data_IF_457642371179
#
_entry.id   IF_457642371179
#
_cell.length_a   1.000
_cell.length_b   1.000
_cell.length_c   1.000
_cell.angle_alpha   90.00
_cell.angle_beta   90.00
_cell.angle_gamma   90.00
#
_symmetry.space_group_name_H-M   'P 1'
#
loop_
_entity.id
_entity.type
_entity.pdbx_description
1 polymer ?
#
# COMPACT_ATOMS: atom_id res chain seq x y z
N UNK A 1 19.12 2.94 -15.40
CA UNK A 1 19.47 1.53 -14.91
C UNK A 1 20.99 1.32 -14.69
N UNK A 2 21.84 0.82 -13.76
CA UNK A 2 22.70 0.77 -14.21
C UNK A 2 23.60 -1.09 -13.71
N UNK A 3 24.45 -1.86 -14.57
CA UNK A 3 24.62 -2.73 -14.66
C UNK A 3 25.98 -3.47 -14.43
N UNK A 4 26.76 -2.11 -14.42
CA UNK A 4 28.07 -2.00 -13.87
C UNK A 4 28.24 -1.32 -12.58
N UNK A 5 29.81 -1.52 -11.85
CA UNK A 5 29.82 -0.70 -10.61
C UNK A 5 30.07 0.83 -11.02
N UNK A 6 30.64 1.30 -12.26
CA UNK A 6 31.25 2.86 -12.97
C UNK A 6 29.49 2.99 -13.16
N UNK A 7 29.01 2.24 -13.46
CA UNK A 7 27.20 3.04 -13.90
C UNK A 7 26.96 3.55 -12.57
N UNK A 8 26.79 2.60 -11.84
CA UNK A 8 26.17 2.57 -10.35
C UNK A 8 26.91 4.17 -9.78
N UNK A 9 27.98 4.25 -9.81
CA UNK A 9 28.46 5.12 -8.76
C UNK A 9 28.39 6.55 -9.64
N UNK A 10 28.48 6.75 -11.04
CA UNK A 10 27.87 8.09 -11.71
C UNK A 10 26.60 8.32 -11.46
N UNK A 11 25.41 7.18 -11.57
CA UNK A 11 24.05 7.76 -11.04
C UNK A 11 23.84 7.97 -9.72
N UNK A 12 24.47 7.13 -8.54
CA UNK A 12 24.73 7.52 -7.10
C UNK A 12 25.12 9.17 -6.82
N UNK A 13 26.44 9.21 -7.78
CA UNK A 13 27.00 10.53 -7.54
C UNK A 13 26.09 11.79 -7.74
N UNK A 14 25.71 11.74 -8.75
CA UNK A 14 24.63 12.56 -9.63
C UNK A 14 23.48 12.79 -8.89
N UNK A 15 22.71 11.91 -8.48
CA UNK A 15 21.76 11.56 -7.74
C UNK A 15 21.42 12.48 -6.26
N UNK A 16 22.95 12.41 -5.50
CA UNK A 16 23.59 13.57 -4.32
C UNK A 16 23.60 14.49 -4.75
N UNK A 17 24.03 14.87 -5.67
CA UNK A 17 24.51 16.16 -6.29
C UNK A 17 23.05 16.78 -6.65
N UNK A 18 21.88 16.44 -7.19
CA UNK A 18 21.28 16.86 -7.86
C UNK A 18 19.22 16.76 -6.62
N UNK A 19 20.05 15.83 -5.39
CA UNK A 19 18.89 16.06 -4.71
C UNK A 19 19.17 16.85 -3.20
N UNK A 20 20.56 17.09 -3.07
CA UNK A 20 20.81 17.71 -2.00
C UNK A 20 22.10 18.59 -1.81
N UNK A 21 22.71 19.16 -3.51
CA UNK A 21 23.54 20.01 -3.97
C UNK A 21 25.44 19.90 -2.97
N UNK A 22 25.49 18.45 -2.61
CA UNK A 22 26.21 18.13 -1.83
C UNK A 22 27.56 16.95 -3.16
N UNK A 23 28.25 17.09 -2.92
CA UNK A 23 29.14 15.38 -3.39
C UNK A 23 29.04 14.62 -2.23
N UNK A 24 29.24 12.87 -2.94
CA UNK A 24 29.30 12.20 -2.27
C UNK A 24 30.10 12.39 -0.83
N UNK A 25 30.75 12.80 -0.35
CA UNK A 25 31.87 12.74 0.57
C UNK A 25 31.53 13.80 1.80
N UNK A 26 30.25 14.77 1.19
CA UNK A 26 29.92 16.10 2.21
C UNK A 26 28.25 15.47 2.72
N UNK A 27 27.58 14.62 2.04
CA UNK A 27 26.48 14.24 2.08
C UNK A 27 26.40 13.04 3.31
N UNK A 28 25.32 13.50 4.50
CA UNK A 28 25.41 12.69 5.15
C UNK A 28 24.47 11.47 5.19
N UNK A 29 25.15 10.36 5.74
CA UNK A 29 24.67 8.71 6.05
C UNK A 29 22.96 8.64 5.44
N UNK A 30 22.05 9.76 6.00
CA UNK A 30 20.70 9.48 5.48
C UNK A 30 20.54 9.72 4.33
N UNK A 31 21.04 10.97 3.83
CA UNK A 31 21.18 11.38 2.84
C UNK A 31 21.20 9.89 1.58
N UNK A 32 22.51 9.53 1.54
CA UNK A 32 23.08 8.54 0.82
C UNK A 32 22.43 7.30 0.65
N UNK A 33 21.26 7.26 1.89
CA UNK A 33 20.73 6.27 2.01
C UNK A 33 19.12 6.64 1.77
N UNK A 34 18.82 7.63 1.96
CA UNK A 34 17.69 8.23 0.79
C UNK A 34 17.86 7.69 -0.75
N UNK A 35 18.53 8.24 -1.05
CA UNK A 35 19.15 8.01 -2.86
C UNK A 35 19.38 6.34 -3.24
N UNK A 36 19.93 6.00 -2.22
CA UNK A 36 20.06 4.34 -2.41
C UNK A 36 19.06 3.91 -2.39
N UNK A 37 17.89 3.66 -1.76
CA UNK A 37 16.33 3.34 -1.66
C UNK A 37 15.61 3.78 -2.52
N UNK A 38 16.24 5.01 -3.31
CA UNK A 38 15.33 5.96 -4.70
C UNK A 38 15.74 5.32 -5.81
N UNK A 39 17.08 4.83 -6.03
CA UNK A 39 17.64 3.99 -6.81
C UNK A 39 17.36 2.66 -7.38
N UNK A 40 16.87 2.41 -6.03
CA UNK A 40 16.72 0.74 -6.51
C UNK A 40 15.26 0.54 -6.59
N UNK A 41 14.48 1.37 -5.94
CA UNK A 41 12.75 1.53 -6.37
C UNK A 41 12.79 1.26 -7.92
N UNK A 42 13.57 3.01 -8.25
CA UNK A 42 13.34 3.36 -9.56
C UNK A 42 14.03 2.31 -10.50
N UNK A 43 14.80 1.51 -10.13
CA UNK A 43 15.48 0.09 -11.12
C UNK A 43 14.23 -0.45 -10.93
N UNK A 44 13.49 -0.80 -9.82
CA UNK A 44 12.56 -1.95 -9.65
C UNK A 44 11.15 -1.46 -10.99
N UNK A 45 10.92 -0.19 -10.67
CA UNK A 45 9.78 0.47 -11.46
C UNK A 45 9.92 0.21 -12.97
N UNK A 46 10.74 -0.30 -13.83
CA UNK A 46 10.43 -0.39 -15.25
C UNK A 46 10.02 -2.59 -14.97
N UNK A 47 10.21 -2.98 -14.04
CA UNK A 47 9.77 -3.98 -14.04
C UNK A 47 8.22 -4.12 -13.57
N UNK A 48 8.07 -3.38 -12.69
CA UNK A 48 6.37 -3.24 -12.50
C UNK A 48 5.62 -2.17 -13.36
N UNK A 49 6.59 -1.55 -14.08
CA UNK A 49 5.41 -1.08 -15.31
C UNK A 49 5.01 -2.35 -16.52
N UNK A 50 6.30 -2.97 -16.41
CA UNK A 50 6.24 -4.01 -17.55
C UNK A 50 5.25 -5.08 -17.26
N UNK A 51 5.28 -5.28 -15.93
CA UNK A 51 3.96 -6.67 -15.47
C UNK A 51 2.97 -5.94 -15.29
N UNK A 52 2.31 -4.69 -15.36
CA UNK A 52 1.15 -4.10 -15.16
C UNK A 52 1.16 -4.01 -16.84
N UNK A 53 1.48 -3.92 -17.78
CA UNK A 53 1.71 -3.90 -19.23
C UNK A 53 0.98 -5.50 -19.74
N UNK A 54 2.15 -6.11 -19.78
CA UNK A 54 1.94 -7.31 -19.89
C UNK A 54 0.54 -8.32 -19.01
N UNK A 55 0.38 -7.99 -18.08
CA UNK A 55 -1.13 -8.54 -17.33
C UNK A 55 -1.86 -8.01 -18.29
N UNK A 56 -2.47 -6.37 -18.43
CA UNK A 56 -3.17 -6.13 -19.45
C UNK A 56 -3.24 -6.89 -20.92
N UNK A 57 -2.24 -7.00 -21.39
CA UNK A 57 -1.68 -7.69 -22.78
C UNK A 57 -2.48 -9.24 -23.15
N UNK A 58 -2.10 -9.61 -22.02
CA UNK A 58 -2.52 -11.27 -21.80
C UNK A 58 -4.03 -11.57 -21.40
N UNK A 59 -4.33 -10.53 -20.64
CA UNK A 59 -6.00 -10.84 -20.27
C UNK A 59 -5.95 -11.67 -18.43
N UNK A 60 -5.03 -11.90 -18.25
CA UNK A 60 -4.51 -12.46 -16.89
C UNK A 60 -5.55 -12.28 -16.14
N UNK A 61 -5.76 -13.47 -15.10
CA UNK A 61 -6.25 -13.37 -14.08
C UNK A 61 -5.61 -12.83 -12.84
N UNK A 62 -5.96 -12.22 -12.18
CA UNK A 62 -5.29 -11.19 -11.02
C UNK A 62 -5.20 -11.45 -9.71
N UNK A 63 -4.65 -11.38 -8.82
CA UNK A 63 -5.16 -12.34 -7.43
C UNK A 63 -4.99 -10.72 -6.63
N UNK A 64 -6.36 -10.42 -5.62
CA UNK A 64 -6.16 -9.55 -4.65
C UNK A 64 -6.07 -10.01 -3.67
N UNK A 65 -5.28 -9.35 -2.89
CA UNK A 65 -5.03 -10.08 -1.19
C UNK A 65 -5.26 -8.80 -0.16
N UNK A 66 -6.25 -8.94 0.29
CA UNK A 66 -6.57 -8.21 1.23
C UNK A 66 -5.95 -8.51 2.62
N UNK A 67 -5.39 -7.83 3.40
CA UNK A 67 -5.28 -7.95 4.86
C UNK A 67 -5.07 -6.73 5.82
N UNK A 68 -5.11 -6.97 6.98
CA UNK A 68 -5.24 -5.48 7.84
C UNK A 68 -3.55 -5.57 8.05
N UNK A 69 -2.80 -6.53 7.93
CA UNK A 69 -1.47 -6.41 7.99
C UNK A 69 -0.61 -6.91 6.56
N UNK A 70 0.43 -6.37 6.36
CA UNK A 70 1.62 -6.70 5.83
C UNK A 70 2.63 -6.59 6.62
N UNK A 71 3.52 -7.40 7.10
CA UNK A 71 4.92 -7.20 7.91
C UNK A 71 5.82 -7.77 6.81
N UNK A 72 6.24 -6.75 6.07
CA UNK A 72 7.45 -6.37 5.01
C UNK A 72 8.89 -6.98 5.17
N UNK A 73 8.62 -6.01 6.24
CA UNK A 73 9.98 -5.98 7.04
C UNK A 73 10.99 -4.94 6.33
N UNK A 74 12.31 -4.56 5.98
CA UNK A 74 12.94 -4.21 5.39
C UNK A 74 13.24 -4.59 4.09
N UNK A 75 13.45 -3.82 2.93
CA UNK A 75 13.24 -3.97 1.55
C UNK A 75 14.54 -3.52 0.61
N UNK A 76 15.21 -2.86 1.43
CA UNK A 76 16.54 -2.71 0.38
C UNK A 76 17.34 -3.60 0.07
N UNK A 77 17.71 -4.48 1.50
CA UNK A 77 18.88 -5.52 1.00
C UNK A 77 17.61 -6.81 -0.28
N UNK A 78 16.47 -6.76 0.48
CA UNK A 78 15.59 -8.05 -0.33
C UNK A 78 15.56 -7.64 -1.55
N UNK A 79 15.21 -6.37 -1.92
CA UNK A 79 15.08 -5.67 -3.26
C UNK A 79 16.37 -5.40 -4.37
N UNK A 80 17.70 -5.22 -3.66
CA UNK A 80 18.80 -5.90 -4.37
C UNK A 80 19.12 -6.62 -4.70
N UNK A 81 19.07 -7.73 -3.92
CA UNK A 81 18.88 -8.93 -3.86
C UNK A 81 17.96 -9.56 -5.10
N UNK A 82 17.08 -9.77 -4.78
CA UNK A 82 16.19 -10.03 -6.00
C UNK A 82 16.21 -9.10 -7.35
N UNK A 83 16.55 -8.43 -7.33
CA UNK A 83 16.82 -7.45 -8.54
C UNK A 83 18.56 -7.97 -8.76
N UNK A 84 19.21 -8.68 -8.44
CA UNK A 84 20.50 -9.18 -8.95
C UNK A 84 21.44 -7.77 -8.59
N UNK A 85 21.34 -6.40 -8.52
CA UNK A 85 22.15 -5.55 -7.92
C UNK A 85 22.86 -5.16 -6.68
N UNK A 86 22.87 -6.45 -5.92
CA UNK A 86 23.33 -5.96 -4.44
C UNK A 86 24.84 -5.66 -4.56
N UNK A 87 25.86 -6.80 -5.34
CA UNK A 87 27.25 -6.96 -5.31
C UNK A 87 27.95 -5.60 -6.03
N UNK A 88 26.67 -4.78 -7.34
CA UNK A 88 27.29 -3.75 -7.66
C UNK A 88 26.99 -2.97 -6.79
N UNK A 89 25.74 -2.31 -6.37
CA UNK A 89 25.93 -1.31 -5.10
C UNK A 89 27.09 -1.13 -3.97
N UNK A 90 27.37 -2.73 -3.40
CA UNK A 90 27.86 -2.66 -2.37
C UNK A 90 29.75 -2.46 -3.03
N UNK A 91 29.91 -2.81 -4.00
CA UNK A 91 31.22 -2.70 -4.49
C UNK A 91 31.72 -0.87 -4.91
N UNK A 92 30.45 -0.23 -5.46
CA UNK A 92 30.91 1.19 -6.00
C UNK A 92 30.23 1.75 -4.68
N UNK A 93 29.48 1.29 -3.45
CA UNK A 93 29.73 2.87 -2.16
C UNK A 93 31.72 2.05 -1.66
N UNK A 94 31.55 0.98 -1.86
CA UNK A 94 32.97 0.43 -1.09
C UNK A 94 33.84 1.48 -1.79
N UNK A 95 33.96 1.91 -2.64
CA UNK A 95 34.79 2.89 -4.05
C UNK A 95 34.40 4.17 -3.06
N UNK A 96 33.74 4.77 -2.45
CA UNK A 96 33.74 5.81 -1.48
C UNK A 96 33.53 6.02 -0.34
N UNK A 97 34.20 4.91 0.15
CA UNK A 97 34.54 4.15 1.46
C UNK A 97 33.38 4.32 2.35
N UNK A 98 31.96 3.97 1.76
CA UNK A 98 30.17 3.67 2.11
C UNK A 98 30.17 1.98 2.43
N UNK A 99 30.58 2.09 4.18
CA UNK A 99 29.81 0.21 4.22
C UNK A 99 28.34 -0.01 4.25
N UNK A 100 27.58 -0.61 3.26
CA UNK A 100 26.95 -1.01 3.11
C UNK A 100 25.84 -1.52 3.74
N UNK A 101 26.44 -2.03 5.02
CA UNK A 101 25.46 -2.51 6.10
C UNK A 101 25.43 -1.42 7.03
N UNK A 102 26.06 -0.26 6.96
CA UNK A 102 25.96 1.21 7.85
C UNK A 102 24.15 1.48 7.03
N UNK A 103 24.66 1.57 5.67
CA UNK A 103 23.28 2.34 4.97
C UNK A 103 21.76 0.98 5.56
N UNK A 104 21.46 -0.04 5.70
CA UNK A 104 21.07 -1.08 5.74
C UNK A 104 20.44 -1.10 7.50
N UNK A 105 21.50 -0.61 8.10
CA UNK A 105 20.97 -0.42 9.72
C UNK A 105 19.97 1.17 9.58
N UNK A 106 20.03 1.83 8.46
CA UNK A 106 18.82 2.52 8.55
C UNK A 106 17.77 2.68 8.13
N UNK A 107 17.26 1.99 7.52
CA UNK A 107 16.06 1.05 7.26
C UNK A 107 15.05 0.26 8.30
N UNK A 108 14.03 1.60 8.83
CA UNK A 108 13.24 1.42 9.77
C UNK A 108 12.37 0.21 8.74
N UNK A 109 11.87 -0.78 9.81
CA UNK A 109 10.74 -1.84 9.32
C UNK A 109 9.52 -1.08 8.83
N UNK A 110 8.77 -1.32 8.04
CA UNK A 110 7.54 -0.57 7.67
C UNK A 110 6.82 -1.00 9.22
N UNK A 111 5.88 0.10 9.16
CA UNK A 111 5.14 0.16 10.27
C UNK A 111 3.46 -0.44 10.23
N UNK A 112 3.25 -2.07 9.18
CA UNK A 112 2.17 -2.29 7.96
C UNK A 112 2.35 -3.55 9.30
N UNK A 113 2.77 -3.82 9.76
CA UNK A 113 2.15 -4.89 10.30
C UNK A 113 3.19 -5.41 11.90
N UNK A 114 2.17 -6.54 12.83
CA UNK A 114 2.65 -6.78 14.16
C UNK A 114 3.67 -8.26 14.57
N UNK A 115 2.35 -9.38 13.49
CA UNK A 115 3.01 -10.39 13.61
C UNK A 115 2.65 -11.59 12.67
N UNK A 116 1.97 -12.56 12.55
CA UNK A 116 2.32 -13.85 11.87
C UNK A 116 1.27 -13.44 11.04
N UNK A 117 -0.11 -12.75 11.79
CA UNK A 117 -0.84 -12.98 10.11
C UNK A 117 -0.24 -11.89 9.15
N UNK A 118 0.20 -10.88 9.55
CA UNK A 118 1.05 -9.96 8.77
C UNK A 118 2.05 -10.38 8.08
N UNK A 119 3.01 -11.01 8.50
CA UNK A 119 4.18 -12.01 7.84
C UNK A 119 3.57 -12.92 6.68
N UNK A 120 2.65 -13.56 6.84
CA UNK A 120 2.06 -14.35 6.26
C UNK A 120 1.75 -13.70 4.82
N UNK A 121 0.81 -12.52 5.01
CA UNK A 121 0.62 -11.69 3.94
C UNK A 121 1.72 -11.05 3.18
N UNK A 122 2.77 -11.03 4.02
CA UNK A 122 3.88 -10.52 3.02
C UNK A 122 4.38 -11.63 2.17
N UNK A 123 4.88 -12.89 2.85
CA UNK A 123 5.64 -13.66 2.62
C UNK A 123 4.70 -14.06 1.62
N UNK A 124 3.43 -14.46 1.38
CA UNK A 124 2.58 -14.70 0.16
C UNK A 124 2.50 -13.71 -1.03
N UNK A 125 2.70 -12.26 -0.84
CA UNK A 125 3.35 -11.35 -1.71
C UNK A 125 4.38 -11.52 -2.78
N UNK A 126 5.72 -11.55 -2.01
CA UNK A 126 6.97 -12.55 -2.41
C UNK A 126 6.91 -13.73 -3.19
N UNK A 127 6.45 -15.02 -2.69
CA UNK A 127 5.96 -15.85 -3.61
C UNK A 127 5.18 -15.62 -5.15
N UNK A 128 3.92 -14.78 -4.66
CA UNK A 128 3.29 -14.51 -5.72
C UNK A 128 4.21 -13.68 -6.93
N UNK A 129 5.14 -13.13 -6.14
CA UNK A 129 6.04 -12.10 -6.85
C UNK A 129 7.21 -13.22 -7.93
N UNK A 130 7.49 -13.73 -6.81
CA UNK A 130 8.86 -14.83 -7.67
C UNK A 130 8.16 -16.29 -8.40
N UNK A 131 6.78 -16.36 -8.13
CA UNK A 131 6.35 -17.71 -8.82
C UNK A 131 5.71 -16.92 -10.68
N UNK A 132 5.76 -15.49 -10.46
CA UNK A 132 5.41 -14.78 -11.64
C UNK A 132 3.21 -14.46 -11.88
N UNK A 133 2.79 -14.60 -10.72
CA UNK A 133 1.84 -14.18 -10.57
C UNK A 133 1.05 -12.95 -10.40
N UNK A 134 0.28 -12.43 -11.21
CA UNK A 134 0.22 -11.13 -11.23
C UNK A 134 -0.91 -10.82 -9.80
N UNK A 135 -0.54 -9.70 -9.02
CA UNK A 135 -0.87 -9.86 -7.57
C UNK A 135 -0.98 -8.28 -7.33
N UNK A 136 -2.05 -7.50 -6.40
CA UNK A 136 -2.22 -6.57 -5.63
C UNK A 136 -2.37 -7.21 -3.86
N UNK A 137 -1.41 -6.73 -3.14
CA UNK A 137 -1.66 -6.63 -1.97
C UNK A 137 -2.96 -5.34 -1.77
N UNK A 138 -3.51 -5.27 -0.80
CA UNK A 138 -4.34 -4.25 -0.03
C UNK A 138 -4.35 -4.24 1.65
N UNK A 139 -4.01 -3.03 1.80
CA UNK A 139 -4.22 -2.47 3.18
C UNK A 139 -3.97 -0.79 3.84
N UNK A 140 -4.11 -1.15 4.70
CA UNK A 140 -4.10 1.08 5.47
C UNK A 140 -2.69 1.39 5.26
N UNK A 141 -2.23 2.31 4.59
CA UNK A 141 -1.16 2.87 5.41
C UNK A 141 -1.46 3.33 6.48
N UNK A 142 -0.79 2.86 7.44
CA UNK A 142 -1.17 3.43 9.19
C UNK A 142 -0.20 4.63 9.03
N UNK A 143 -0.05 5.97 9.71
CA UNK A 143 0.79 6.74 10.53
C UNK A 143 1.60 6.13 11.17
N UNK A 144 1.78 5.02 11.99
CA UNK A 144 2.62 4.73 13.50
C UNK A 144 2.60 3.44 13.25
N UNK A 145 3.47 2.68 13.34
CA UNK A 145 3.63 0.80 13.51
C UNK A 145 2.85 0.68 14.81
N UNK A 146 2.73 -0.62 15.18
CA UNK A 146 1.75 -1.03 15.83
C UNK A 146 2.64 -0.34 17.41
N UNK A 147 3.92 -0.39 17.95
CA UNK A 147 4.82 0.17 18.90
C UNK A 147 5.84 -0.22 18.32
N UNK A 148 6.65 0.92 19.08
CA UNK A 148 8.82 0.81 18.93
C UNK A 148 9.42 -0.33 20.56
N UNK A 149 9.65 -1.28 20.61
CA UNK A 149 10.13 -1.66 21.45
C UNK A 149 11.42 -1.12 22.23
N UNK A 150 11.37 -0.54 23.70
CA UNK A 150 12.42 -0.04 24.05
C UNK A 150 13.11 -1.05 25.57
N UNK A 151 14.36 -1.05 25.96
CA UNK A 151 14.79 -1.67 27.05
C UNK A 151 14.91 -0.34 27.55
N UNK A 152 14.78 -0.45 28.90
CA UNK A 152 14.80 0.80 30.23
C UNK A 152 15.02 -0.28 31.71
N UNK A 153 16.19 0.00 32.00
CA UNK A 153 16.69 -0.32 33.05
C UNK A 153 15.88 -2.13 33.11
N UNK A 154 16.13 -2.67 32.09
CA UNK A 154 16.19 -4.06 32.11
C UNK A 154 14.22 -4.51 31.96
N UNK A 155 13.90 -3.61 31.72
CA UNK A 155 12.00 -3.77 31.38
C UNK A 155 11.93 -3.51 29.88
N UNK A 156 10.90 -3.87 29.23
CA UNK A 156 10.30 -3.34 27.67
C UNK A 156 9.56 -2.23 28.33
N UNK A 157 9.97 -1.59 27.47
CA UNK A 157 9.53 0.03 27.19
C UNK A 157 8.24 0.24 25.81
N UNK A 158 7.66 0.22 25.69
CA UNK A 158 6.32 0.56 24.23
C UNK A 158 6.36 1.94 24.18
N UNK A 159 6.93 2.20 22.98
CA UNK A 159 7.11 4.20 22.43
C UNK A 159 5.86 3.74 21.14
N UNK A 160 5.83 5.21 20.26
CA UNK A 160 5.21 5.36 19.44
C UNK A 160 6.49 4.88 18.20
N UNK A 161 5.49 4.06 17.12
CA UNK A 161 6.75 3.37 16.06
C UNK A 161 6.49 4.69 14.92
N UNK A 162 7.60 5.77 14.93
CA UNK A 162 7.41 6.79 14.16
C UNK A 162 8.21 6.40 12.55
N UNK A 163 7.77 5.08 12.03
CA UNK A 163 8.58 4.66 11.10
C UNK A 163 8.18 5.53 9.81
N UNK A 164 7.61 6.52 9.80
CA UNK A 164 7.48 7.16 8.70
C UNK A 164 8.86 8.61 8.62
N UNK A 165 9.17 8.54 9.67
CA UNK A 165 9.78 10.02 10.36
C UNK A 165 11.27 10.57 8.99
N UNK A 166 11.55 9.99 7.98
CA UNK A 166 12.37 9.80 7.21
C UNK A 166 11.69 9.75 5.67
N UNK A 167 10.37 9.71 6.15
CA UNK A 167 9.61 9.14 4.90
C UNK A 167 9.58 7.98 4.05
N UNK A 168 9.08 6.98 2.96
CA UNK A 168 9.35 5.93 2.78
C UNK A 168 9.36 6.40 1.27
N UNK A 169 10.71 5.78 0.70
CA UNK A 169 11.07 5.75 -0.34
C UNK A 169 10.36 4.80 -1.34
N UNK A 170 9.81 3.84 -0.94
CA UNK A 170 9.42 2.65 -1.71
C UNK A 170 8.33 2.99 -2.07
N UNK A 171 7.07 3.68 -1.53
CA UNK A 171 5.81 4.32 -2.22
C UNK A 171 5.52 5.02 -2.82
N UNK A 172 4.77 5.19 -4.07
CA UNK A 172 3.96 6.05 -5.03
C UNK A 172 3.12 6.41 -4.87
N UNK A 173 2.64 7.56 -4.31
CA UNK A 173 1.58 8.52 -3.88
C UNK A 173 0.82 8.61 -5.13
N UNK A 174 -0.28 7.99 -5.65
CA UNK A 174 -1.05 7.97 -6.97
C UNK A 174 -2.54 8.65 -6.79
N UNK A 175 -2.31 9.94 -6.84
CA UNK A 175 -4.09 10.85 -6.25
C UNK A 175 -4.87 10.75 -7.68
N UNK A 176 -4.57 10.32 -8.38
CA UNK A 176 -5.38 10.51 -10.03
C UNK A 176 -6.54 9.12 -9.42
N UNK A 177 -5.82 8.16 -8.88
CA UNK A 177 -6.55 6.79 -8.17
C UNK A 177 -7.62 7.01 -6.63
N UNK A 178 -6.97 8.08 -6.11
CA UNK A 178 -8.18 8.03 -5.40
C UNK A 178 -10.21 8.17 -5.35
N UNK A 179 -10.57 7.24 -4.91
CA UNK A 179 -11.84 7.25 -4.26
C UNK A 179 -12.32 7.53 -3.14
N UNK A 180 -13.73 7.66 -3.22
CA UNK A 180 -14.56 8.04 -2.22
C UNK A 180 -15.14 6.83 -1.60
N UNK A 181 -14.87 6.91 -0.09
CA UNK A 181 -15.35 5.86 1.18
C UNK A 181 -16.53 6.51 1.76
N UNK A 182 -17.84 6.03 1.79
CA UNK A 182 -18.86 6.96 2.57
C UNK A 182 -19.48 6.04 3.40
N UNK A 183 -19.32 7.10 4.96
CA UNK A 183 -19.64 6.33 5.70
C UNK A 183 -20.98 6.64 6.59
N UNK A 184 -22.23 5.90 7.33
CA UNK A 184 -23.07 6.60 7.60
C UNK A 184 -24.47 7.01 6.86
N UNK A 185 -25.11 7.76 7.05
CA UNK A 185 -26.22 8.01 5.97
C UNK A 185 -27.23 7.35 5.93
N UNK A 186 -28.21 7.22 4.94
CA UNK A 186 -29.56 6.73 4.71
C UNK A 186 -29.52 5.98 3.79
N UNK A 187 -29.75 4.83 3.46
CA UNK A 187 -30.55 4.37 1.84
C UNK A 187 -31.72 4.92 1.75
N UNK A 188 -32.04 5.40 0.44
CA UNK A 188 -33.54 5.41 0.44
C UNK A 188 -33.42 5.08 -1.36
N UNK A 189 -34.94 4.89 -1.12
CA UNK A 189 -35.35 4.47 -2.52
C UNK A 189 -35.57 6.03 -3.53
N UNK A 190 -35.06 5.91 -4.95
CA UNK A 190 -35.53 7.20 -5.59
C UNK A 190 -35.69 7.07 -7.26
N UNK A 191 -37.37 7.12 -6.90
CA UNK A 191 -38.33 6.94 -8.15
C UNK A 191 -37.46 7.77 -9.20
N UNK A 192 -36.99 8.62 -9.44
CA UNK A 192 -36.16 9.15 -10.76
C UNK A 192 -35.55 8.08 -10.94
N UNK A 193 -34.49 7.46 -10.52
CA UNK A 193 -33.82 6.37 -11.22
C UNK A 193 -33.94 5.30 -11.00
N UNK A 194 -35.38 4.42 -10.39
CA UNK A 194 -35.58 3.29 -10.36
C UNK A 194 -34.89 2.64 -9.22
N UNK A 195 -33.72 3.05 -8.29
CA UNK A 195 -32.73 2.11 -7.67
C UNK A 195 -32.38 3.06 -6.53
N UNK A 196 -31.92 2.40 -5.55
CA UNK A 196 -31.15 2.62 -4.06
C UNK A 196 -30.52 3.93 -3.86
N UNK A 197 -30.45 4.99 -3.38
CA UNK A 197 -29.45 5.53 -2.91
C UNK A 197 -29.01 6.19 -2.02
N UNK A 198 -27.70 6.25 -2.10
CA UNK A 198 -26.93 6.54 -0.49
C UNK A 198 -26.94 8.02 -0.49
N UNK A 199 -27.50 8.40 0.93
CA UNK A 199 -27.49 9.69 1.52
C UNK A 199 -26.96 10.46 2.26
N UNK A 200 -26.89 11.84 2.78
CA UNK A 200 -26.54 11.87 4.05
C UNK A 200 -25.19 11.24 4.60
N UNK A 201 -24.53 11.19 3.80
CA UNK A 201 -23.15 10.06 4.24
C UNK A 201 -21.85 11.10 5.04
N UNK A 202 -20.91 10.72 5.22
CA UNK A 202 -19.59 11.05 5.78
C UNK A 202 -18.77 10.34 4.31
N UNK A 203 -18.47 11.59 3.54
CA UNK A 203 -17.13 11.16 2.90
C UNK A 203 -15.88 11.16 3.23
N UNK A 204 -15.25 10.36 2.91
CA UNK A 204 -13.59 10.14 2.92
C UNK A 204 -13.13 9.81 1.58
N UNK A 205 -11.87 10.16 1.23
CA UNK A 205 -11.01 10.35 0.31
C UNK A 205 -10.17 9.36 0.80
N UNK A 206 -10.19 8.47 -0.09
CA UNK A 206 -9.38 6.84 0.10
C UNK A 206 -8.11 7.15 -1.13
N UNK A 207 -6.71 7.64 -0.34
CA UNK A 207 -5.91 7.75 -1.46
C UNK A 207 -4.54 6.36 -1.70
N UNK A 208 -4.37 5.52 -2.67
CA UNK A 208 -3.53 4.72 -2.83
C UNK A 208 -1.93 5.44 -2.88
N UNK A 209 -1.28 4.57 -1.97
CA UNK A 209 0.43 4.79 -2.12
C UNK A 209 0.96 3.38 -2.68
N UNK A 210 1.45 3.28 -3.67
CA UNK A 210 1.68 2.03 -4.16
C UNK A 210 3.33 1.61 -3.83
N UNK A 211 3.54 0.33 -3.83
CA UNK A 211 4.55 -0.07 -3.19
C UNK A 211 4.98 -1.17 -3.77
N UNK A 212 6.43 -1.39 -5.03
CA UNK A 212 6.92 -2.10 -6.00
C UNK A 212 7.17 -3.61 -4.62
N UNK A 213 7.04 -4.66 -4.91
CA UNK A 213 6.92 -6.34 -4.45
C UNK A 213 7.33 -6.89 -5.60
N UNK A 214 9.06 -6.62 -5.32
CA UNK A 214 10.28 -7.43 -6.42
C UNK A 214 10.28 -9.04 -6.44
N UNK A 215 10.31 -9.42 -7.37
CA UNK A 215 9.95 -11.33 -7.22
C UNK A 215 11.66 -11.65 -7.24
N UNK A 216 11.75 -12.88 -6.88
CA UNK A 216 13.17 -13.25 -7.17
C UNK A 216 13.43 -13.64 -7.99
N UNK A 217 14.49 -13.88 -9.00
CA UNK A 217 15.00 -14.14 -10.00
C UNK A 217 13.65 -14.39 -11.06
N UNK A 218 13.17 -12.93 -10.78
CA UNK A 218 12.03 -13.00 -12.10
C UNK A 218 11.66 -11.64 -12.31
N UNK A 219 11.36 -11.53 -13.51
CA UNK A 219 10.96 -10.01 -13.78
C UNK A 219 9.59 -9.14 -13.58
N UNK A 220 8.96 -10.01 -12.93
CA UNK A 220 7.64 -9.66 -11.88
C UNK A 220 7.89 -8.82 -11.07
N UNK A 221 7.19 -7.76 -10.99
CA UNK A 221 6.94 -6.55 -9.55
C UNK A 221 5.50 -6.86 -9.44
N UNK A 222 5.41 -7.16 -8.64
CA UNK A 222 3.86 -6.59 -7.70
C UNK A 222 3.59 -5.53 -7.25
N UNK A 223 2.39 -5.30 -7.25
CA UNK A 223 1.93 -4.22 -6.08
C UNK A 223 1.09 -4.46 -5.10
N UNK A 224 2.03 -3.59 -3.60
CA UNK A 224 1.37 -3.63 -2.42
C UNK A 224 0.82 -2.53 -2.68
N UNK A 225 -0.55 -2.28 -1.99
CA UNK A 225 -1.61 -0.58 -2.27
C UNK A 225 -1.77 -0.27 -1.03
N UNK A 226 -0.98 0.36 -0.34
CA UNK A 226 -1.51 1.03 1.23
C UNK A 226 -2.65 2.48 0.39
N UNK A 227 -3.77 2.16 1.65
CA UNK A 227 -4.85 3.13 1.02
C UNK A 227 -4.87 4.32 2.79
N UNK A 228 -4.74 5.73 2.14
CA UNK A 228 -4.27 6.82 3.12
C UNK A 228 -5.97 7.11 3.55
N UNK A 229 -6.59 7.70 4.17
CA UNK A 229 -7.50 8.39 4.75
C UNK A 229 -7.28 9.67 4.24
N UNK A 230 -7.80 10.54 4.02
CA UNK A 230 -7.82 12.07 3.62
C UNK A 230 -9.07 13.09 3.43
N UNK A 231 -9.32 13.99 4.26
CA UNK A 231 -10.69 14.72 4.12
C UNK A 231 -11.25 14.59 2.86
N UNK A 232 -12.39 14.44 2.65
CA UNK A 232 -12.87 14.67 1.39
C UNK A 232 -13.43 16.17 0.78
N UNK A 233 -13.68 16.79 0.03
CA UNK A 233 -14.04 18.24 -0.50
C UNK A 233 -15.51 18.39 0.35
N UNK A 234 -16.07 17.09 0.18
CA UNK A 234 -17.31 17.47 0.66
C UNK A 234 -17.46 17.23 2.01
N UNK A 235 -17.18 18.03 2.86
CA UNK A 235 -17.49 18.36 4.73
C UNK A 235 -18.74 18.50 4.91
N UNK A 236 -18.90 17.30 6.09
CA UNK A 236 -20.35 16.62 6.68
C UNK A 236 -20.87 18.07 6.78
N UNK A 237 -22.34 18.87 6.73
CA UNK A 237 -22.40 20.21 7.56
C UNK A 237 -22.80 19.81 8.92
N UNK A 238 -22.87 19.06 9.51
CA UNK A 238 -23.39 19.36 10.83
C UNK A 238 -21.69 18.69 11.53
N UNK A 239 -20.50 19.02 11.31
CA UNK A 239 -19.34 18.94 11.78
C UNK A 239 -18.47 20.58 11.46
N UNK A 240 -18.08 20.58 12.46
CA UNK A 240 -16.70 21.51 11.93
C UNK A 240 -15.66 20.49 11.42
N UNK A 241 -14.76 21.32 10.46
CA UNK A 241 -13.57 20.80 9.63
C UNK A 241 -12.56 20.50 10.70
N UNK A 242 -12.50 20.39 12.35
CA UNK A 242 -10.95 20.25 12.98
C UNK A 242 -11.82 18.82 13.49
N UNK A 243 -13.18 18.84 14.13
CA UNK A 243 -13.63 17.39 14.20
C UNK A 243 -13.57 16.38 13.24
N UNK A 244 -13.81 16.79 11.95
CA UNK A 244 -14.02 15.67 10.84
C UNK A 244 -12.07 15.57 10.03
N UNK A 245 -11.71 16.32 10.31
CA UNK A 245 -10.00 15.67 10.04
C UNK A 245 -9.71 15.16 10.95
N UNK A 246 -9.66 14.95 12.05
CA UNK A 246 -9.68 14.39 12.90
C UNK A 246 -9.89 12.99 12.82
N UNK A 247 -11.57 12.22 12.84
CA UNK A 247 -11.99 11.61 12.92
C UNK A 247 -11.34 11.07 11.31
N UNK A 248 -10.94 11.63 10.50
CA UNK A 248 -10.26 10.94 9.32
C UNK A 248 -9.02 10.49 10.07
N UNK A 249 -7.98 11.21 9.91
CA UNK A 249 -6.77 10.65 10.18
C UNK A 249 -7.07 9.73 11.32
N UNK A 250 -7.95 9.49 12.41
CA UNK A 250 -7.65 8.22 12.92
C UNK A 250 -8.02 7.01 12.34
N UNK A 251 -8.63 7.08 11.44
CA UNK A 251 -8.89 5.68 10.57
C UNK A 251 -7.10 5.26 9.98
N UNK A 252 -6.41 6.06 9.94
CA UNK A 252 -5.21 5.62 9.47
C UNK A 252 -3.88 5.67 10.26
N UNK A 253 -4.14 6.40 11.88
CA UNK A 253 -3.25 6.62 12.92
C UNK A 253 -2.43 4.84 13.34
N UNK A 254 -3.02 4.08 13.95
CA UNK A 254 -2.34 3.40 14.23
C UNK A 254 -3.44 1.57 13.85
N UNK A 255 -2.28 0.61 13.66
CA UNK A 255 -2.85 -0.88 13.31
C UNK A 255 -3.47 -1.01 14.97
N UNK A 256 -4.28 -1.87 14.91
CA UNK A 256 -5.37 -2.32 16.07
C UNK A 256 -5.59 -1.18 17.13
N UNK A 257 -6.21 -0.28 17.04
CA UNK A 257 -6.86 0.83 18.12
C UNK A 257 -7.31 0.32 19.08
N UNK A 258 -7.50 0.52 20.39
CA UNK A 258 -8.09 -0.03 21.66
C UNK A 258 -9.34 -0.28 21.27
N UNK A 259 -10.28 -1.04 21.42
CA UNK A 259 -11.37 -1.77 20.70
C UNK A 259 -12.11 -1.96 22.12
N UNK A 260 -11.57 -2.24 23.43
CA UNK A 260 -12.45 -1.99 24.76
C UNK A 260 -13.64 -1.15 24.83
N UNK A 261 -13.84 -0.08 24.42
CA UNK A 261 -14.81 0.67 24.49
C UNK A 261 -15.43 0.63 23.01
N UNK A 262 -16.93 1.16 23.13
CA UNK A 262 -17.66 1.29 21.82
C UNK A 262 -17.26 2.37 20.54
N UNK A 263 -16.67 2.92 20.76
CA UNK A 263 -15.97 3.93 19.93
C UNK A 263 -14.81 2.93 19.32
N UNK A 264 -13.93 2.86 20.10
CA UNK A 264 -12.92 2.18 19.65
C UNK A 264 -13.36 1.04 18.56
N UNK A 265 -14.16 0.22 19.24
CA UNK A 265 -14.97 -1.28 17.88
C UNK A 265 -15.47 -0.29 17.39
N UNK A 266 -15.83 0.65 17.01
CA UNK A 266 -16.77 1.58 15.80
C UNK A 266 -15.22 1.72 14.96
N UNK A 267 -13.96 2.47 15.15
CA UNK A 267 -13.01 2.58 14.61
C UNK A 267 -12.58 1.70 13.87
N UNK A 268 -12.25 0.68 14.48
CA UNK A 268 -11.70 -0.57 13.56
C UNK A 268 -12.79 -1.25 12.79
N UNK A 269 -14.07 -0.98 12.71
CA UNK A 269 -14.77 -1.60 11.94
C UNK A 269 -14.80 -0.53 10.59
N UNK A 270 -14.46 1.15 11.13
CA UNK A 270 -14.29 1.91 9.50
C UNK A 270 -12.76 1.58 8.97
N UNK A 271 -11.91 1.01 9.91
CA UNK A 271 -10.92 0.55 8.83
C UNK A 271 -10.50 -0.16 8.33
N UNK A 272 -11.71 -1.20 8.74
CA UNK A 272 -11.85 -2.59 7.71
C UNK A 272 -12.99 -1.98 6.50
N UNK A 273 -14.02 -1.52 6.74
CA UNK A 273 -14.62 -1.28 5.61
C UNK A 273 -13.81 0.00 4.66
N UNK A 274 -13.11 0.75 4.81
CA UNK A 274 -12.15 1.65 4.44
C UNK A 274 -11.62 1.01 3.67
N UNK A 275 -10.37 0.22 3.76
CA UNK A 275 -9.51 -0.12 2.80
C UNK A 275 -10.19 -1.73 1.68
N UNK A 276 -11.36 -2.06 2.32
CA UNK A 276 -12.38 -2.97 1.62
C UNK A 276 -12.58 -2.00 0.59
N UNK A 277 -13.28 -1.10 0.40
CA UNK A 277 -14.48 -0.46 -0.08
C UNK A 277 -13.55 0.39 -0.84
N UNK A 278 -12.00 1.29 -0.88
CA UNK A 278 -10.79 1.84 -1.47
C UNK A 278 -10.21 0.68 -2.48
N UNK A 279 -10.55 -0.96 -1.74
CA UNK A 279 -9.35 -1.77 -2.88
C UNK A 279 -10.58 -2.35 -3.76
N UNK A 280 -11.95 -2.48 -3.32
CA UNK A 280 -12.54 -2.95 -4.16
C UNK A 280 -13.29 -1.79 -5.45
N UNK A 281 -13.37 -0.64 -5.23
CA UNK A 281 -13.70 0.27 -6.20
C UNK A 281 -12.13 0.21 -7.31
N UNK A 282 -10.84 0.24 -6.53
CA UNK A 282 -10.01 -0.03 -7.30
C UNK A 282 -9.74 -1.15 -8.94
N UNK A 283 -10.42 -2.70 -8.05
CA UNK A 283 -10.20 -3.36 -8.91
C UNK A 283 -11.30 -3.52 -9.97
N UNK A 284 -12.94 -2.98 -9.58
CA UNK A 284 -13.81 -2.93 -10.28
C UNK A 284 -13.59 -1.63 -11.12
N UNK A 285 -12.83 -0.48 -11.13
CA UNK A 285 -12.63 0.53 -12.18
C UNK A 285 -11.61 0.01 -13.34
N UNK A 286 -10.46 -1.02 -12.76
CA UNK A 286 -9.60 -1.53 -13.19
C UNK A 286 -9.95 -2.57 -14.84
N UNK A 287 -11.19 -3.58 -13.78
CA UNK A 287 -11.91 -4.13 -14.84
C UNK A 287 -12.26 -3.87 -15.66
N UNK A 288 -13.13 -2.79 -15.48
CA UNK A 288 -14.57 -1.95 -16.70
C UNK A 288 -12.94 -0.45 -17.79
N UNK A 289 -12.14 -1.16 -17.27
CA UNK A 289 -11.35 -0.35 -18.63
C UNK A 289 -10.87 -1.08 -19.75
N UNK A 290 -10.75 -2.51 -19.42
CA UNK A 290 -10.16 -3.67 -20.00
C UNK A 290 -11.59 -4.55 -20.67
N UNK A 291 -12.53 -4.30 -20.02
CA UNK A 291 -14.03 -5.10 -20.12
C UNK A 291 -15.38 -4.40 -19.94
N UNK A 292 -16.24 -4.68 -21.00
CA UNK A 292 -17.61 -3.56 -20.81
C UNK A 292 -18.38 -3.68 -20.43
N UNK A 293 -18.13 -4.77 -19.29
CA UNK A 293 -19.03 -5.20 -17.84
C UNK A 293 -18.49 -6.17 -16.98
N UNK A 294 -18.86 -6.31 -15.89
CA UNK A 294 -19.18 -7.25 -14.82
C UNK A 294 -18.72 -8.61 -15.09
N UNK A 295 -19.51 -9.27 -16.10
CA UNK A 295 -19.96 -10.28 -16.36
C UNK A 295 -18.78 -11.40 -16.01
N UNK A 296 -17.79 -11.22 -16.73
CA UNK A 296 -16.71 -11.91 -16.49
C UNK A 296 -15.36 -11.32 -15.59
N UNK A 297 -16.45 -10.71 -14.22
CA UNK A 297 -15.30 -10.31 -13.21
C UNK A 297 -14.68 -11.21 -12.65
N UNK A 298 -15.08 -12.52 -11.96
CA UNK A 298 -14.60 -13.73 -11.47
C UNK A 298 -13.73 -14.51 -12.77
N UNK A 299 -13.94 -14.58 -13.48
CA UNK A 299 -12.62 -15.03 -14.47
C UNK A 299 -10.99 -14.28 -14.46
N UNK A 300 -11.16 -13.19 -14.08
CA UNK A 300 -10.25 -12.17 -14.62
C UNK A 300 -10.21 -11.74 -12.61
N UNK A 301 -10.42 -11.53 -11.88
CA UNK A 301 -10.07 -11.42 -10.39
C UNK A 301 -10.53 -12.62 -9.32
N UNK A 302 -9.45 -13.00 -8.70
CA UNK A 302 -9.64 -13.78 -7.33
C UNK A 302 -9.31 -12.52 -6.26
N UNK A 303 -10.02 -12.84 -4.88
CA UNK A 303 -9.88 -11.77 -4.14
C UNK A 303 -9.41 -12.96 -2.74
N UNK A 304 -8.53 -12.77 -2.05
CA UNK A 304 -8.14 -13.50 -0.66
C UNK A 304 -8.33 -12.79 0.27
N UNK A 305 -9.09 -13.32 1.21
CA UNK A 305 -9.42 -12.54 2.52
C UNK A 305 -8.36 -13.16 3.20
N UNK A 306 -7.79 -12.12 4.06
CA UNK A 306 -6.71 -12.78 5.18
C UNK A 306 -7.29 -12.51 6.49
N UNK A 307 -8.28 -13.46 7.31
CA UNK A 307 -8.84 -13.39 8.27
C UNK A 307 -10.27 -12.69 7.98
N UNK A 308 -10.97 -12.50 9.20
CA UNK A 308 -12.54 -11.66 9.16
C UNK A 308 -12.21 -10.19 8.96
N UNK A 309 -11.05 -9.59 9.32
CA UNK A 309 -11.05 -8.10 8.97
C UNK A 309 -11.64 -7.85 7.48
N UNK A 310 -11.11 -8.41 6.40
CA UNK A 310 -11.54 -7.72 5.27
C UNK A 310 -13.20 -8.44 4.85
N UNK A 311 -13.75 -9.37 5.66
CA UNK A 311 -14.89 -10.01 4.89
C UNK A 311 -16.39 -9.30 4.57
N UNK A 312 -16.03 -7.86 5.12
CA UNK A 312 -17.17 -6.80 4.20
C UNK A 312 -16.77 -6.83 3.04
N UNK A 313 -15.59 -7.22 2.17
CA UNK A 313 -15.31 -7.76 0.77
C UNK A 313 -16.49 -8.15 0.16
N UNK A 314 -17.31 -9.04 0.75
CA UNK A 314 -18.22 -10.27 0.06
C UNK A 314 -19.53 -9.40 0.13
N UNK A 315 -20.08 -8.17 1.45
CA UNK A 315 -21.53 -7.53 0.84
C UNK A 315 -21.22 -6.55 0.59
N UNK A 316 -19.68 -5.63 0.38
CA UNK A 316 -19.64 -4.27 -0.45
C UNK A 316 -19.67 -4.69 -1.96
N UNK A 317 -19.32 -6.01 -2.56
CA UNK A 317 -18.87 -6.15 -3.89
C UNK A 317 -20.37 -6.89 -4.21
N UNK A 318 -21.50 -7.38 -3.26
CA UNK A 318 -22.79 -7.77 -3.71
C UNK A 318 -23.80 -6.37 -3.73
N UNK A 319 -23.33 -5.21 -3.05
CA UNK A 319 -23.92 -3.89 -3.06
C UNK A 319 -23.57 -3.21 -4.56
N UNK A 320 -22.29 -3.17 -4.84
CA UNK A 320 -21.80 -2.17 -5.98
C UNK A 320 -22.56 -3.19 -6.76
N UNK A 321 -22.45 -4.73 -7.42
CA UNK A 321 -22.88 -5.04 -8.43
C UNK A 321 -24.69 -5.29 -8.45
N UNK A 322 -25.10 -5.20 -7.26
CA UNK A 322 -26.71 -5.35 -7.20
C UNK A 322 -27.19 -3.28 -7.11
N UNK A 323 -26.90 -2.74 -6.48
CA UNK A 323 -26.80 -1.21 -6.28
C UNK A 323 -26.02 -0.32 -7.62
N UNK A 324 -25.03 -0.34 -7.83
CA UNK A 324 -24.44 0.71 -8.49
C UNK A 324 -24.06 0.32 -10.29
N UNK A 325 -24.67 -1.26 -10.42
CA UNK A 325 -24.30 -2.40 -11.56
C UNK A 325 -25.60 -2.41 -11.97
N UNK A 326 -26.69 -2.74 -11.64
CA UNK A 326 -28.45 -3.38 -11.79
C UNK A 326 -28.18 -4.92 -12.25
N UNK A 327 -26.87 -5.50 -11.48
CA UNK A 327 -26.91 -7.09 -11.59
C UNK A 327 -27.63 -8.04 -10.59
N UNK A 328 -28.73 -8.71 -11.16
CA UNK A 328 -29.94 -9.79 -10.62
C UNK A 328 -28.50 -10.09 -9.60
N UNK A 329 -29.84 -10.68 -8.03
CA UNK A 329 -28.87 -10.84 -7.00
C UNK A 329 -28.31 -12.80 -7.45
N UNK A 330 -28.68 -13.27 -8.11
CA UNK A 330 -27.93 -14.91 -8.49
C UNK A 330 -27.21 -14.20 -9.73
N UNK A 331 -27.16 -13.52 -9.97
CA UNK A 331 -25.52 -13.33 -11.24
C UNK A 331 -24.41 -12.59 -10.20
N UNK A 332 -25.06 -11.81 -9.24
CA UNK A 332 -24.06 -11.26 -8.63
C UNK A 332 -23.26 -12.20 -7.44
N UNK A 333 -24.46 -12.99 -7.03
CA UNK A 333 -23.65 -14.17 -5.78
C UNK A 333 -22.94 -15.13 -6.72
#
# INVERSE_FOLDING_TARGET
MFNTKEEFKYEFSKRIIESYGRTVEEAHLTEKFMVLETMVRDYASVNWAMTKMAVQAKQQKQVHYFSMEFLVGRLLVNNMMNLGIYEIAKEGLADYGINIHDLEELESDAGLGNGGLGRLAACFMDSLASLSYPAFGNTIRYDYGFFKQKIENGYQVEVPDQWLRLGNMWEVRKPKHATEVKFWGKVIWDDATGGWKHVDYEAVRAVPYDMPIVGNDTKVTNTLRLWKAEPSENIPTNKDFRQYAQEVNDICQTLYPDDSTHAGRVLRLKQQYFFVCAGLNSIIRAHLRVYPDLTNFHEKNVIQLNDTHPVLVIPELMRVFIDDYNMEWDDAW
#
